data_IF_047759363940
#
_entry.id   IF_047759363940
#
_cell.length_a   1.000
_cell.length_b   1.000
_cell.length_c   1.000
_cell.angle_alpha   90.00
_cell.angle_beta   90.00
_cell.angle_gamma   90.00
#
_symmetry.space_group_name_H-M   'P 1'
#
loop_
_entity.id
_entity.type
_entity.pdbx_description
1 polymer ?
#
# COMPACT_ATOMS: atom_id res chain seq x y z
N UNK A 1 6.89 -3.61 27.16
CA UNK A 1 6.73 -4.33 25.52
C UNK A 1 5.49 -3.93 25.07
N UNK A 2 6.12 -3.00 24.39
CA UNK A 2 5.16 -2.70 23.56
C UNK A 2 4.35 -3.00 22.20
N UNK A 3 3.40 -4.80 21.76
CA UNK A 3 3.62 -4.95 20.87
C UNK A 3 3.39 -3.95 19.41
N UNK A 4 3.95 -3.83 18.80
CA UNK A 4 3.53 -3.06 17.38
C UNK A 4 2.36 -3.68 16.80
N UNK A 5 0.80 -2.87 16.29
CA UNK A 5 0.18 -3.88 15.45
C UNK A 5 0.69 -4.49 14.36
N UNK A 6 0.42 -5.49 14.42
CA UNK A 6 0.50 -6.77 13.11
C UNK A 6 0.43 -5.98 12.12
N UNK A 7 1.60 -6.29 10.97
CA UNK A 7 1.61 -5.82 9.73
C UNK A 7 3.12 -6.59 9.11
N UNK A 8 3.47 -6.60 7.92
CA UNK A 8 4.00 -7.39 6.88
C UNK A 8 4.97 -5.64 6.61
N UNK A 9 6.70 -5.88 7.45
CA UNK A 9 7.69 -5.12 6.73
C UNK A 9 8.29 -5.65 5.60
N UNK A 10 8.43 -4.78 4.79
CA UNK A 10 9.19 -5.20 3.60
C UNK A 10 11.22 -5.01 4.23
N UNK A 11 11.63 -6.34 4.16
CA UNK A 11 12.79 -6.98 4.21
C UNK A 11 13.67 -6.06 2.93
N UNK A 12 13.11 -6.08 1.96
CA UNK A 12 14.44 -5.80 0.62
C UNK A 12 13.03 -4.87 -0.17
N UNK A 13 14.04 -4.03 -0.98
CA UNK A 13 13.16 -3.37 -2.10
C UNK A 13 12.54 -3.98 -3.58
N UNK A 14 12.86 -5.18 -3.43
CA UNK A 14 12.16 -6.39 -3.86
C UNK A 14 10.86 -7.09 -3.44
N UNK A 15 10.69 -6.73 -1.82
CA UNK A 15 9.09 -6.76 -1.77
C UNK A 15 8.12 -6.44 -2.19
N UNK A 16 7.24 -7.30 -2.76
CA UNK A 16 6.07 -6.84 -3.00
C UNK A 16 5.01 -7.41 -2.86
N UNK A 17 3.30 -6.74 -2.92
CA UNK A 17 2.36 -7.33 -2.48
C UNK A 17 1.11 -7.15 -3.36
N UNK A 18 0.42 -8.15 -4.77
CA UNK A 18 0.18 -8.22 -5.30
C UNK A 18 -1.36 -7.99 -4.75
N UNK A 19 -2.44 -7.37 -4.99
CA UNK A 19 -3.66 -7.09 -4.39
C UNK A 19 -4.98 -7.46 -5.79
N UNK A 20 -6.04 -8.32 -5.55
CA UNK A 20 -7.22 -8.07 -6.50
C UNK A 20 -8.16 -7.78 -5.46
N UNK A 21 -8.84 -6.75 -5.94
CA UNK A 21 -9.62 -6.05 -5.29
C UNK A 21 -11.02 -5.56 -5.92
N UNK A 22 -12.45 -5.44 -5.06
CA UNK A 22 -13.90 -5.06 -5.77
C UNK A 22 -14.33 -3.68 -4.68
N UNK A 23 -13.53 -2.81 -5.46
CA UNK A 23 -14.03 -1.40 -4.83
C UNK A 23 -13.88 -0.33 -5.67
N UNK A 24 -14.77 0.60 -5.67
CA UNK A 24 -14.50 1.94 -6.12
C UNK A 24 -12.81 2.72 -5.65
N UNK A 25 -12.59 2.83 -4.16
CA UNK A 25 -11.56 3.37 -3.67
C UNK A 25 -10.80 2.19 -3.06
N UNK A 26 -9.28 2.37 -3.21
CA UNK A 26 -8.29 1.36 -2.46
C UNK A 26 -7.46 2.57 -1.50
N UNK A 27 -7.09 2.32 -0.58
CA UNK A 27 -6.36 2.64 0.79
C UNK A 27 -5.29 1.45 1.01
N UNK A 28 -4.28 2.21 1.52
CA UNK A 28 -3.11 1.51 1.81
C UNK A 28 -3.02 1.91 3.72
N UNK A 29 -2.78 1.42 4.79
CA UNK A 29 -2.10 1.34 5.93
C UNK A 29 -0.73 1.64 6.11
N UNK A 30 0.22 2.30 5.80
CA UNK A 30 1.60 2.17 5.73
C UNK A 30 2.66 3.11 6.89
N UNK A 31 3.38 2.65 7.63
CA UNK A 31 4.37 3.70 8.28
C UNK A 31 5.76 3.15 8.16
N UNK A 32 6.51 4.28 8.52
CA UNK A 32 7.98 4.04 8.45
C UNK A 32 8.27 5.28 7.28
N UNK A 33 9.50 5.51 6.64
CA UNK A 33 10.23 6.16 5.89
C UNK A 33 10.66 5.80 4.74
N UNK A 34 10.12 6.05 3.45
CA UNK A 34 10.26 5.68 1.97
C UNK A 34 9.87 5.55 1.16
N UNK A 35 9.63 4.89 0.49
CA UNK A 35 8.27 5.20 -1.02
C UNK A 35 7.91 4.10 -1.14
N UNK A 36 6.51 4.51 -1.67
CA UNK A 36 5.74 3.21 -1.87
C UNK A 36 5.38 3.48 -3.06
N UNK A 37 5.78 2.52 -4.05
CA UNK A 37 5.01 2.25 -5.45
C UNK A 37 4.35 1.44 -5.99
N UNK A 38 3.26 2.35 -6.48
CA UNK A 38 1.83 1.78 -6.75
C UNK A 38 1.84 1.32 -8.29
N UNK A 39 1.83 0.39 -8.83
CA UNK A 39 1.17 -0.33 -10.44
C UNK A 39 -0.10 -0.57 -10.40
N UNK A 40 -0.45 -0.13 -11.09
CA UNK A 40 -1.86 -0.61 -11.85
C UNK A 40 -2.35 -0.31 -13.36
N UNK A 41 -2.74 -1.32 -13.73
CA UNK A 41 -3.22 -0.98 -15.58
C UNK A 41 -1.59 -0.63 -16.12
N UNK A 42 -0.24 -1.00 -15.98
CA UNK A 42 0.65 -0.54 -16.55
C UNK A 42 1.50 0.67 -15.72
N UNK A 43 0.97 1.27 -15.21
CA UNK A 43 1.46 2.53 -14.62
C UNK A 43 1.56 2.88 -13.42
N UNK A 44 2.93 3.11 -13.01
CA UNK A 44 3.27 3.48 -11.42
C UNK A 44 3.14 4.82 -11.06
N UNK A 45 2.70 4.89 -10.07
CA UNK A 45 2.57 5.91 -8.95
C UNK A 45 3.53 5.63 -7.71
N UNK A 46 4.57 6.84 -7.07
CA UNK A 46 5.23 6.60 -5.86
C UNK A 46 4.23 7.58 -5.40
N UNK A 47 4.12 7.04 -4.15
CA UNK A 47 3.76 7.50 -2.96
C UNK A 47 5.09 7.97 -1.50
N UNK A 48 5.50 9.43 -1.18
CA UNK A 48 6.52 9.29 0.04
C UNK A 48 6.03 9.09 1.13
N UNK A 49 6.41 7.92 1.93
CA UNK A 49 5.68 7.52 3.34
C UNK A 49 6.71 8.05 4.50
N UNK A 50 6.38 8.94 4.84
CA UNK A 50 6.99 9.49 6.41
C UNK A 50 6.48 9.14 7.95
N UNK A 51 6.79 9.17 8.90
CA UNK A 51 6.38 9.27 10.12
C UNK A 51 5.78 7.79 10.61
N UNK A 52 4.55 8.24 11.62
CA UNK A 52 3.58 6.84 11.80
C UNK A 52 2.51 6.43 10.87
N UNK A 53 2.14 5.23 11.22
CA UNK A 53 0.87 4.66 10.60
C UNK A 53 -0.02 5.64 9.56
N UNK A 54 -0.26 5.83 8.86
CA UNK A 54 -1.24 6.38 7.93
C UNK A 54 -2.15 6.23 6.89
N UNK A 55 -3.23 6.03 6.89
CA UNK A 55 -3.90 6.38 5.25
C UNK A 55 -3.27 6.57 4.15
N UNK A 56 -2.81 5.75 2.73
CA UNK A 56 -2.73 6.23 1.54
C UNK A 56 -3.53 6.00 0.66
N UNK A 57 -4.30 6.96 0.25
CA UNK A 57 -5.15 6.45 -1.23
C UNK A 57 -4.38 6.51 -2.21
N UNK A 58 -4.66 5.33 -2.88
CA UNK A 58 -3.75 4.44 -3.88
C UNK A 58 -4.49 4.29 -5.34
N UNK A 59 -6.09 3.94 -5.19
CA UNK A 59 -6.66 4.20 -6.56
C UNK A 59 -8.03 4.50 -5.79
N UNK A 60 -7.99 5.95 -7.15
CA UNK A 60 -9.39 6.43 -6.94
C UNK A 60 -10.40 5.70 -8.11
N UNK A 61 -11.12 5.43 -8.10
CA UNK A 61 -12.11 5.24 -9.39
C UNK A 61 -13.28 5.84 -9.88
N UNK A 62 -13.74 5.93 -10.85
CA UNK A 62 -15.27 6.32 -11.00
C UNK A 62 -16.14 5.33 -10.53
N UNK A 63 -16.15 4.20 -10.51
CA UNK A 63 -17.25 3.34 -9.83
C UNK A 63 -16.54 2.08 -9.41
N UNK A 64 -17.53 1.43 -8.46
CA UNK A 64 -17.07 0.21 -8.21
C UNK A 64 -17.05 -0.82 -9.05
N UNK A 65 -15.45 -1.30 -8.87
CA UNK A 65 -14.96 -2.41 -10.12
C UNK A 65 -13.75 -3.47 -9.52
N UNK A 66 -14.04 -4.31 -10.48
CA UNK A 66 -12.80 -5.41 -10.03
C UNK A 66 -11.43 -4.91 -10.77
N UNK A 67 -10.41 -5.25 -10.09
CA UNK A 67 -9.00 -4.68 -10.12
C UNK A 67 -8.24 -5.11 -9.77
N UNK A 68 -6.91 -5.13 -10.13
CA UNK A 68 -5.03 -5.94 -9.25
C UNK A 68 -4.26 -4.57 -9.56
N UNK A 69 -3.89 -4.25 -8.35
CA UNK A 69 -2.34 -3.60 -8.17
C UNK A 69 -1.51 -4.45 -7.73
N UNK A 70 -0.41 -4.00 -7.63
CA UNK A 70 1.55 -4.59 -7.21
C UNK A 70 1.60 -3.32 -6.20
N UNK A 71 1.34 -3.35 -5.07
CA UNK A 71 2.75 -2.28 -4.00
C UNK A 71 4.13 -2.98 -4.44
N UNK A 72 5.00 -1.90 -4.38
CA UNK A 72 6.07 -2.08 -3.40
C UNK A 72 6.71 -1.55 -3.10
N UNK A 73 6.52 -1.64 -1.53
CA UNK A 73 7.11 -0.76 -0.66
C UNK A 73 8.43 -0.99 -0.32
N UNK A 74 9.69 0.10 -0.45
CA UNK A 74 10.83 -0.11 -0.28
C UNK A 74 11.22 -0.36 1.00
N UNK A 75 12.29 -1.10 0.99
CA UNK A 75 12.77 -1.69 2.87
C UNK A 75 12.49 -0.68 4.37
N UNK A 76 12.00 -1.43 5.06
CA UNK A 76 11.58 -0.76 6.04
C UNK A 76 10.27 -0.50 6.24
N UNK A 77 9.45 -0.09 4.97
CA UNK A 77 7.98 -0.09 4.96
C UNK A 77 7.05 -0.99 5.46
N UNK A 78 6.20 -0.55 6.33
CA UNK A 78 5.11 -1.61 7.11
C UNK A 78 3.89 -1.61 6.70
N UNK A 79 3.73 -2.31 5.76
CA UNK A 79 2.24 -2.34 5.41
C UNK A 79 1.11 -2.91 6.69
N UNK A 80 0.12 -2.16 6.93
CA UNK A 80 -0.48 -3.01 8.31
C UNK A 80 -2.20 -3.19 7.58
N UNK A 81 -2.75 -2.96 6.46
CA UNK A 81 -3.96 -3.47 5.92
C UNK A 81 -4.03 -2.72 4.73
N UNK A 82 -5.28 -3.04 3.91
CA UNK A 82 -5.68 -2.54 2.43
C UNK A 82 -7.08 -2.23 3.06
N UNK A 83 -7.38 -0.79 3.22
CA UNK A 83 -9.03 -0.51 3.14
C UNK A 83 -9.79 -0.14 1.94
N UNK A 84 -11.04 -0.03 1.76
CA UNK A 84 -11.74 -0.08 0.59
C UNK A 84 -13.08 1.07 0.85
N UNK A 85 -13.58 1.76 -0.21
CA UNK A 85 -14.44 2.30 -0.43
C UNK A 85 -15.47 2.82 -1.87
#
# INVERSE_FOLDING_TARGET
MVAGLPGATAESDESSIKLNYHAKNVYVVVGGTGTLAVTRNGQTTTVPISGPPTSHHIVAGDGVESGTLEVRPGKGLRVYSFTYG
#
